data_IF_824596588485
#
_entry.id   IF_824596588485
#
_cell.length_a   1.000
_cell.length_b   1.000
_cell.length_c   1.000
_cell.angle_alpha   90.00
_cell.angle_beta   90.00
_cell.angle_gamma   90.00
#
_symmetry.space_group_name_H-M   'P 1'
#
loop_
_entity.id
_entity.type
_entity.pdbx_description
1 polymer ?
#
# COMPACT_ATOMS: atom_id res chain seq x y z
N UNK A 1 18.26 2.37 0.58
CA UNK A 1 17.87 1.10 0.14
C UNK A 1 17.18 0.50 1.54
N UNK A 2 16.07 0.08 1.21
CA UNK A 2 14.91 -0.70 2.18
C UNK A 2 15.96 -1.00 3.37
N UNK A 3 15.36 -1.26 4.65
CA UNK A 3 16.24 -2.14 5.74
C UNK A 3 16.25 -3.45 5.43
N UNK A 4 17.28 -4.27 5.64
CA UNK A 4 17.18 -5.56 5.36
C UNK A 4 16.49 -7.02 6.13
N UNK A 5 15.47 -7.48 5.96
CA UNK A 5 14.75 -8.23 6.82
C UNK A 5 15.55 -9.21 7.80
N UNK A 6 16.42 -9.65 7.59
CA UNK A 6 17.26 -10.24 8.72
C UNK A 6 16.98 -8.81 10.05
N UNK A 7 17.41 -7.52 9.48
CA UNK A 7 18.03 -6.73 10.67
C UNK A 7 16.11 -6.64 11.91
N UNK A 8 15.39 -6.71 11.08
CA UNK A 8 14.14 -6.53 11.87
C UNK A 8 13.95 -7.62 12.82
N UNK A 9 14.32 -9.23 11.96
CA UNK A 9 14.43 -10.15 12.88
C UNK A 9 15.24 -10.31 13.62
N UNK A 10 16.29 -10.04 13.55
CA UNK A 10 17.76 -9.72 14.94
C UNK A 10 17.24 -9.14 15.95
N UNK A 11 16.05 -8.03 15.63
CA UNK A 11 15.77 -7.06 16.71
C UNK A 11 14.77 -8.18 17.28
N UNK A 12 14.02 -8.88 16.63
CA UNK A 12 13.02 -9.88 17.09
C UNK A 12 13.42 -10.74 18.36
N UNK A 13 14.39 -11.26 17.92
CA UNK A 13 14.96 -12.29 18.45
C UNK A 13 15.74 -11.77 20.04
N UNK A 14 16.67 -10.65 19.52
CA UNK A 14 17.28 -10.56 20.72
C UNK A 14 15.71 -9.85 21.54
N UNK A 15 15.06 -9.32 21.09
CA UNK A 15 14.03 -8.93 22.16
C UNK A 15 13.30 -10.07 23.19
N UNK A 16 13.03 -11.25 22.71
CA UNK A 16 12.56 -12.26 23.37
C UNK A 16 14.16 -13.25 23.71
N UNK A 17 15.20 -12.71 23.74
CA UNK A 17 15.85 -12.83 24.22
C UNK A 17 16.24 -14.98 23.67
N UNK A 18 15.21 -15.01 22.81
CA UNK A 18 15.98 -16.49 22.01
C UNK A 18 16.70 -16.36 21.12
N UNK A 19 18.14 -16.25 21.51
CA UNK A 19 19.18 -15.38 20.81
C UNK A 19 19.37 -17.67 19.80
N UNK A 20 19.31 -17.97 19.85
CA UNK A 20 19.83 -19.58 19.12
C UNK A 20 18.39 -19.94 18.34
N UNK A 21 16.69 -18.94 18.23
CA UNK A 21 16.28 -19.03 17.77
C UNK A 21 15.43 -20.85 17.64
N UNK A 22 15.68 -21.54 19.16
CA UNK A 22 15.03 -22.49 18.97
C UNK A 22 13.68 -22.47 19.73
N UNK A 23 13.35 -21.49 20.39
CA UNK A 23 11.83 -21.21 20.97
C UNK A 23 11.23 -20.68 19.58
N UNK A 24 11.57 -19.71 19.10
CA UNK A 24 10.90 -19.43 18.08
C UNK A 24 12.17 -19.58 16.41
N UNK A 25 11.62 -20.48 15.45
CA UNK A 25 12.38 -20.82 14.55
C UNK A 25 12.59 -19.57 13.43
N UNK A 26 13.17 -19.25 12.88
CA UNK A 26 13.65 -18.07 11.99
C UNK A 26 12.73 -18.16 10.96
N UNK A 27 12.05 -19.09 10.80
CA UNK A 27 11.79 -19.16 9.37
C UNK A 27 9.88 -18.89 9.67
N UNK A 28 9.76 -18.92 11.26
CA UNK A 28 8.53 -18.13 11.77
C UNK A 28 8.23 -17.05 12.33
N UNK A 29 9.35 -16.44 12.27
CA UNK A 29 9.97 -14.81 11.98
C UNK A 29 9.70 -14.43 10.81
N UNK A 30 10.34 -14.88 9.91
CA UNK A 30 9.62 -14.71 8.45
C UNK A 30 8.58 -14.66 8.00
N UNK A 31 7.55 -15.54 8.19
CA UNK A 31 6.02 -15.86 8.43
C UNK A 31 5.67 -14.54 9.10
N UNK A 32 5.72 -14.22 10.39
CA UNK A 32 5.39 -12.93 10.85
C UNK A 32 5.70 -11.82 10.36
N UNK A 33 6.61 -11.76 10.01
CA UNK A 33 7.28 -10.14 9.31
C UNK A 33 6.37 -9.95 7.45
N UNK A 34 6.46 -11.32 6.90
CA UNK A 34 5.22 -11.37 5.97
C UNK A 34 4.05 -11.03 6.05
N UNK A 35 3.21 -11.55 6.76
CA UNK A 35 1.94 -11.55 7.60
C UNK A 35 2.07 -9.78 8.08
N UNK A 36 2.78 -9.27 8.90
CA UNK A 36 2.83 -7.98 9.27
C UNK A 36 3.02 -7.22 8.33
N UNK A 37 3.68 -7.58 6.99
CA UNK A 37 3.96 -6.18 5.89
C UNK A 37 2.70 -5.97 5.32
N UNK A 38 1.62 -7.66 5.17
CA UNK A 38 0.68 -7.59 5.02
C UNK A 38 -0.82 -6.81 5.80
N UNK A 39 -0.41 -7.16 7.14
CA UNK A 39 -1.43 -6.12 7.98
C UNK A 39 -1.29 -4.38 7.83
N UNK A 40 -0.21 -4.04 7.29
CA UNK A 40 0.50 -2.65 7.41
C UNK A 40 -0.10 -2.61 5.52
N UNK A 41 -0.37 -3.32 5.00
CA UNK A 41 -1.08 -3.03 3.49
C UNK A 41 -2.45 -3.04 3.67
N UNK A 42 -2.82 -3.51 4.83
CA UNK A 42 -4.36 -3.65 5.11
C UNK A 42 -4.77 -2.23 5.54
N UNK A 43 -4.31 -1.54 6.76
CA UNK A 43 -4.37 -0.77 7.20
C UNK A 43 -3.97 0.74 6.53
N UNK A 44 -2.91 0.83 5.54
CA UNK A 44 -2.24 1.74 5.18
C UNK A 44 -1.57 1.61 3.69
N UNK A 45 -2.79 1.12 2.56
CA UNK A 45 -2.36 0.39 1.38
C UNK A 45 -1.33 1.75 0.71
N UNK A 46 -1.31 2.91 0.98
CA UNK A 46 -0.45 4.08 0.87
C UNK A 46 0.61 3.98 1.08
N UNK A 47 1.53 2.91 1.95
CA UNK A 47 2.47 2.95 2.51
C UNK A 47 3.25 1.93 1.18
N UNK A 48 2.07 1.32 0.69
CA UNK A 48 3.07 0.71 -0.49
C UNK A 48 2.91 1.04 -2.09
N UNK A 49 2.55 2.57 -1.91
CA UNK A 49 2.67 3.57 -3.20
C UNK A 49 3.83 3.29 -4.20
N UNK A 50 3.35 2.80 -5.28
CA UNK A 50 4.50 2.47 -6.74
C UNK A 50 3.67 3.14 -7.89
N UNK A 51 4.35 4.17 -8.38
CA UNK A 51 4.00 4.90 -9.77
C UNK A 51 4.95 4.17 -11.15
N UNK A 52 3.76 3.46 -11.48
CA UNK A 52 4.43 2.97 -12.73
C UNK A 52 3.74 3.91 -14.19
N UNK A 53 4.31 3.66 -15.19
CA UNK A 53 3.45 3.70 -17.00
C UNK A 53 3.27 2.58 -17.44
N UNK A 54 1.98 2.39 -17.86
CA UNK A 54 1.48 0.90 -18.31
C UNK A 54 0.80 1.37 -19.18
N UNK A 55 0.76 0.41 -20.17
CA UNK A 55 -0.41 0.28 -21.52
C UNK A 55 -1.39 -0.40 -21.37
N UNK A 56 -2.28 0.37 -22.12
CA UNK A 56 -3.99 0.77 -21.97
C UNK A 56 -3.90 -0.65 -23.01
N UNK A 57 -5.02 -1.69 -22.22
CA UNK A 57 -5.89 -2.56 -23.18
C UNK A 57 -7.06 -1.98 -23.94
N UNK A 58 -6.85 -2.22 -25.46
CA UNK A 58 -8.36 -1.39 -25.95
C UNK A 58 -10.07 -1.56 -25.24
N UNK A 59 -10.45 -0.68 -25.09
CA UNK A 59 -11.69 -0.18 -24.59
C UNK A 59 -11.36 0.22 -23.33
N UNK A 60 -12.33 0.23 -22.49
CA UNK A 60 -12.66 1.35 -21.39
C UNK A 60 -12.32 0.78 -19.76
N UNK A 61 -12.04 -0.85 -19.42
CA UNK A 61 -11.93 -1.46 -18.27
C UNK A 61 -10.52 -1.74 -18.39
N UNK A 62 -9.50 -1.47 -18.02
CA UNK A 62 -8.10 -1.39 -17.24
C UNK A 62 -7.59 -2.02 -16.34
N UNK A 63 -6.65 -2.66 -16.11
CA UNK A 63 -6.28 -3.86 -14.99
C UNK A 63 -4.94 -2.42 -14.43
N UNK A 64 -4.83 -3.20 -12.99
CA UNK A 64 -3.51 -3.01 -12.09
C UNK A 64 -2.21 -3.69 -12.73
N UNK A 65 -1.17 -3.08 -12.92
CA UNK A 65 0.33 -4.26 -12.99
C UNK A 65 -0.06 -5.76 -12.11
N UNK A 66 0.58 -6.79 -12.61
CA UNK A 66 0.23 -7.83 -11.62
C UNK A 66 0.99 -7.73 -9.68
N UNK A 67 1.83 -7.08 -9.80
CA UNK A 67 1.86 -6.67 -7.88
C UNK A 67 1.05 -5.76 -7.50
N UNK A 68 -0.18 -5.08 -8.24
CA UNK A 68 -1.31 -4.49 -7.39
C UNK A 68 -2.57 -4.92 -7.15
N UNK A 69 -2.72 -3.69 -6.20
CA UNK A 69 -3.96 -4.47 -4.98
C UNK A 69 -4.88 -3.66 -5.18
N UNK A 70 -4.82 -2.00 -5.74
CA UNK A 70 -5.59 -0.76 -4.97
C UNK A 70 -5.36 0.07 -5.81
N UNK A 71 -5.94 0.82 -6.33
CA UNK A 71 -5.47 1.87 -7.47
C UNK A 71 -5.38 3.29 -6.40
N UNK A 72 -4.33 3.73 -6.55
CA UNK A 72 -4.32 5.41 -5.64
C UNK A 72 -5.16 6.52 -6.61
N UNK A 73 -4.40 6.30 -7.44
CA UNK A 73 -4.81 7.58 -8.70
C UNK A 73 -3.81 7.01 -9.88
N UNK A 74 -5.00 7.89 -11.17
CA UNK A 74 -4.08 7.96 -12.28
C UNK A 74 -3.98 9.17 -13.09
N UNK A 75 -2.56 9.57 -12.97
CA UNK A 75 -2.14 10.64 -12.84
C UNK A 75 -2.18 11.63 -14.20
N UNK A 76 -1.83 11.39 -15.37
CA UNK A 76 -1.32 11.99 -16.64
C UNK A 76 -1.40 10.73 -17.66
N UNK A 77 -1.72 10.92 -19.09
CA UNK A 77 -1.31 10.20 -20.05
C UNK A 77 0.24 10.36 -20.04
N UNK A 78 0.65 9.15 -20.66
CA UNK A 78 2.04 8.77 -20.19
C UNK A 78 2.91 8.60 -22.37
N UNK A 79 1.99 8.97 -22.96
CA UNK A 79 3.04 8.76 -24.88
C UNK A 79 4.08 9.76 -24.81
N UNK A 80 4.39 9.66 -26.06
CA UNK A 80 5.22 10.69 -26.49
C UNK A 80 4.46 12.04 -26.89
N UNK A 81 3.49 11.97 -27.30
CA UNK A 81 2.27 13.23 -27.79
C UNK A 81 1.38 13.40 -27.04
N UNK A 82 1.88 12.88 -25.44
CA UNK A 82 0.08 13.35 -24.50
C UNK A 82 1.17 13.01 -23.22
N UNK A 83 1.13 14.33 -22.74
CA UNK A 83 1.51 14.39 -20.60
C UNK A 83 0.26 14.83 -20.41
N UNK A 84 -0.95 14.73 -20.61
CA UNK A 84 -2.33 15.39 -20.57
C UNK A 84 -3.06 15.25 -19.04
N UNK A 85 -2.66 15.97 -18.09
CA UNK A 85 -3.33 14.96 -16.65
C UNK A 85 -5.01 14.04 -17.13
N UNK A 86 -5.03 13.59 -16.03
CA UNK A 86 -6.53 12.88 -16.50
C UNK A 86 -7.04 12.58 -15.25
N UNK A 87 -8.73 12.93 -15.30
CA UNK A 87 -9.25 13.57 -14.09
C UNK A 87 -10.11 12.55 -13.50
N UNK A 88 -10.64 12.39 -12.50
CA UNK A 88 -11.63 11.82 -12.07
C UNK A 88 -12.86 11.55 -12.39
N UNK A 89 -13.92 11.07 -12.70
CA UNK A 89 -15.36 10.91 -12.87
C UNK A 89 -16.32 9.76 -12.18
N UNK A 90 -17.54 10.26 -11.88
CA UNK A 90 -18.06 9.35 -11.59
C UNK A 90 -18.73 8.52 -12.72
N UNK A 91 -18.61 7.38 -12.81
CA UNK A 91 -19.31 6.43 -13.50
C UNK A 91 -20.76 6.67 -13.95
N UNK A 92 -21.74 7.40 -13.11
CA UNK A 92 -23.00 7.77 -13.47
C UNK A 92 -23.23 8.74 -14.15
N UNK A 93 -21.87 9.55 -14.26
CA UNK A 93 -22.34 10.93 -15.26
C UNK A 93 -22.29 10.13 -16.57
N UNK A 94 -21.72 9.44 -17.36
CA UNK A 94 -21.06 9.02 -18.25
C UNK A 94 -22.01 8.02 -18.70
N UNK A 95 -22.82 7.44 -17.72
CA UNK A 95 -24.31 6.07 -17.86
C UNK A 95 -25.72 7.15 -18.28
N UNK A 96 -25.43 8.11 -17.32
CA UNK A 96 -26.90 8.73 -17.83
C UNK A 96 -26.23 9.92 -18.93
N UNK A 97 -25.40 10.76 -19.17
CA UNK A 97 -25.26 11.22 -19.94
C UNK A 97 -24.70 11.16 -21.59
N UNK A 98 -23.99 9.90 -21.56
CA UNK A 98 -23.69 8.81 -22.91
C UNK A 98 -23.93 7.75 -22.46
N UNK A 99 -24.75 6.98 -22.72
CA UNK A 99 -25.20 5.35 -22.47
C UNK A 99 -24.35 4.24 -23.17
N UNK A 100 -24.20 4.98 -24.76
CA UNK A 100 -22.97 4.17 -25.34
C UNK A 100 -21.36 4.68 -25.21
N UNK A 101 -21.42 5.16 -24.56
CA UNK A 101 -19.67 5.48 -24.23
C UNK A 101 -18.77 4.40 -24.28
N UNK A 102 -19.63 3.42 -23.51
CA UNK A 102 -18.45 2.08 -24.19
C UNK A 102 -18.23 1.59 -25.31
N UNK A 103 -18.73 2.15 -26.47
CA UNK A 103 -18.75 1.62 -27.45
C UNK A 103 -18.28 2.44 -28.38
N UNK A 104 -18.26 3.88 -28.39
CA UNK A 104 -17.58 4.85 -28.84
C UNK A 104 -16.25 4.63 -29.56
N UNK A 105 -15.49 5.53 -30.70
CA UNK A 105 -14.14 5.14 -31.06
C UNK A 105 -13.50 5.52 -29.84
N UNK A 106 -12.26 4.61 -29.83
CA UNK A 106 -11.45 4.78 -28.75
C UNK A 106 -10.01 5.95 -29.10
N UNK A 107 -9.37 6.11 -27.96
CA UNK A 107 -8.42 7.31 -28.08
C UNK A 107 -6.91 7.02 -27.58
N UNK A 108 -5.82 7.41 -27.69
CA UNK A 108 -4.78 7.23 -27.34
C UNK A 108 -4.83 8.25 -25.71
N UNK A 109 -5.65 9.58 -26.08
CA UNK A 109 -5.37 10.42 -25.09
C UNK A 109 -6.48 10.42 -23.89
N UNK A 110 -6.57 10.08 -23.09
CA UNK A 110 -7.55 9.98 -22.11
C UNK A 110 -7.45 10.91 -21.28
N UNK A 111 -8.76 11.16 -20.83
CA UNK A 111 -9.46 12.57 -20.41
C UNK A 111 -9.69 12.23 -18.72
N UNK A 112 -10.53 11.19 -18.59
CA UNK A 112 -11.52 10.99 -17.40
C UNK A 112 -10.99 9.14 -17.14
N UNK A 113 -11.21 8.90 -15.47
CA UNK A 113 -10.66 7.67 -14.98
C UNK A 113 -11.87 7.23 -14.00
N UNK A 114 -12.55 6.39 -13.85
CA UNK A 114 -13.24 6.19 -12.62
C UNK A 114 -12.91 4.97 -12.30
N UNK A 115 -13.26 4.42 -10.92
CA UNK A 115 -12.89 3.65 -9.92
C UNK A 115 -13.54 3.08 -9.10
N UNK A 116 -13.90 1.68 -8.84
CA UNK A 116 -14.96 1.34 -8.15
C UNK A 116 -13.94 0.71 -6.73
N UNK A 117 -14.35 0.63 -5.72
CA UNK A 117 -13.34 0.04 -4.94
C UNK A 117 -14.21 -1.48 -4.22
N UNK A 118 -14.88 -1.79 -5.05
CA UNK A 118 -15.25 -3.35 -4.93
C UNK A 118 -14.60 -3.93 -6.15
N UNK A 119 -14.10 -3.45 -7.28
CA UNK A 119 -13.52 -3.91 -7.77
C UNK A 119 -11.76 -3.18 -7.93
N UNK A 120 -11.11 -3.63 -6.80
CA UNK A 120 -9.93 -2.89 -6.61
C UNK A 120 -9.04 -2.91 -7.62
N UNK A 121 -8.83 -4.01 -8.25
CA UNK A 121 -7.52 -4.16 -9.19
C UNK A 121 -8.00 -3.84 -10.96
N UNK A 122 -9.36 -3.17 -11.20
CA UNK A 122 -9.99 -2.39 -12.19
C UNK A 122 -10.27 -1.24 -12.18
N UNK A 123 -9.75 -0.25 -13.18
CA UNK A 123 -10.50 1.20 -13.17
C UNK A 123 -11.07 1.10 -14.84
N UNK A 124 -11.81 2.26 -15.11
CA UNK A 124 -12.19 2.27 -16.46
C UNK A 124 -11.37 4.12 -16.73
N UNK A 125 -11.83 4.36 -18.17
CA UNK A 125 -11.09 5.15 -18.59
C UNK A 125 -12.28 5.62 -19.82
N UNK A 126 -12.30 7.25 -19.87
CA UNK A 126 -12.89 7.65 -21.18
C UNK A 126 -12.13 8.50 -21.74
N UNK A 127 -12.37 8.98 -22.97
CA UNK A 127 -12.44 7.91 -23.85
C UNK A 127 -12.19 6.34 -24.21
N UNK A 128 -12.50 5.50 -24.68
CA UNK A 128 -12.10 4.35 -24.62
C UNK A 128 -10.56 3.95 -24.98
N UNK A 129 -10.15 3.42 -24.33
CA UNK A 129 -8.43 3.21 -24.45
C UNK A 129 -8.39 2.92 -26.25
N UNK A 130 -7.07 2.95 -26.95
CA UNK A 130 -6.79 2.63 -27.70
C UNK A 130 -5.31 1.80 -27.12
N UNK A 131 -4.79 0.51 -28.31
CA UNK A 131 -3.42 -0.04 -27.66
C UNK A 131 -2.19 1.02 -27.33
N UNK A 132 -2.04 1.94 -28.67
CA UNK A 132 -1.80 3.09 -28.16
C UNK A 132 -1.64 4.08 -26.89
N UNK A 133 -2.42 4.40 -26.09
CA UNK A 133 -2.67 4.56 -24.98
C UNK A 133 -1.50 4.38 -23.63
N UNK A 134 -1.23 5.05 -23.04
CA UNK A 134 -0.70 4.68 -21.97
C UNK A 134 -0.63 6.07 -20.54
N UNK A 135 -0.48 5.18 -19.71
CA UNK A 135 -1.06 6.29 -18.37
C UNK A 135 0.04 5.77 -17.35
N UNK A 136 0.48 7.09 -16.70
CA UNK A 136 1.08 6.95 -15.57
C UNK A 136 0.12 7.18 -14.50
N UNK A 137 -0.05 5.69 -13.70
CA UNK A 137 -0.42 5.59 -12.40
C UNK A 137 -0.03 5.10 -11.14
N UNK A 138 -0.34 5.71 -10.05
CA UNK A 138 -0.07 5.75 -8.79
C UNK A 138 -0.80 4.51 -8.30
N UNK A 139 -0.85 3.30 -7.30
CA UNK A 139 -1.46 2.02 -6.80
C UNK A 139 -0.49 1.99 -5.99
N UNK A 140 -1.55 0.90 -5.14
CA UNK A 140 -0.63 0.16 -3.95
C UNK A 140 -0.02 -1.38 -4.00
N UNK A 141 1.24 -1.31 -4.50
CA UNK A 141 1.55 -2.87 -4.60
C UNK A 141 1.89 -3.60 -3.27
N UNK A 142 1.12 -5.09 -3.72
CA UNK A 142 1.51 -6.30 -2.79
C UNK A 142 2.81 -6.07 -2.41
N UNK A 143 3.01 -5.94 -1.31
CA UNK A 143 4.34 -6.62 -0.11
C UNK A 143 4.63 -7.83 -0.69
N UNK A 144 6.33 -8.07 -1.57
CA UNK A 144 6.90 -9.16 -1.66
C UNK A 144 7.62 -10.10 -0.53
N UNK A 145 7.08 -11.40 -0.37
CA UNK A 145 7.48 -12.00 0.81
C UNK A 145 9.06 -12.66 0.80
N UNK A 146 8.92 -12.52 1.79
CA UNK A 146 10.81 -12.77 2.39
C UNK A 146 10.57 -14.42 2.19
N UNK A 147 11.48 -15.02 1.22
CA UNK A 147 11.51 -16.66 1.48
C UNK A 147 12.09 -17.00 2.81
N UNK A 148 11.27 -18.17 3.58
CA UNK A 148 11.77 -18.73 4.50
C UNK A 148 13.23 -19.67 4.36
N UNK A 149 14.18 -19.20 5.37
CA UNK A 149 15.38 -20.21 5.32
C UNK A 149 15.08 -21.37 5.70
N UNK A 150 15.98 -22.49 5.34
CA UNK A 150 16.30 -23.74 6.15
C UNK A 150 16.08 -24.12 7.39
N UNK A 151 15.05 -25.08 7.91
CA UNK A 151 14.78 -25.57 8.96
C UNK A 151 16.38 -25.23 10.08
N UNK A 152 16.14 -24.82 11.35
CA UNK A 152 17.62 -24.61 11.93
C UNK A 152 18.39 -23.72 11.59
N UNK A 153 18.05 -22.83 10.49
CA UNK A 153 19.01 -21.54 10.48
C UNK A 153 18.90 -20.89 11.14
N UNK A 154 19.93 -19.40 10.97
CA UNK A 154 19.45 -18.31 12.07
C UNK A 154 19.32 -17.34 11.19
N UNK A 155 19.05 -16.29 11.96
CA UNK A 155 18.61 -14.71 11.08
C UNK A 155 19.28 -14.78 9.88
N UNK A 156 21.04 -15.04 10.12
CA UNK A 156 21.35 -14.24 9.25
C UNK A 156 21.65 -15.01 8.15
N UNK A 157 20.80 -16.15 7.36
CA UNK A 157 20.76 -16.49 6.37
C UNK A 157 19.49 -15.91 5.68
N UNK A 158 18.37 -15.06 6.15
CA UNK A 158 17.26 -14.58 5.85
C UNK A 158 18.02 -13.59 4.73
N UNK A 159 17.15 -13.61 3.29
CA UNK A 159 17.89 -12.85 2.33
C UNK A 159 16.60 -11.98 1.80
N UNK A 160 16.77 -10.52 1.22
CA UNK A 160 15.86 -9.66 1.26
C UNK A 160 15.62 -8.78 1.64
N UNK A 161 14.91 -7.27 1.39
CA UNK A 161 14.78 -6.42 2.03
C UNK A 161 12.98 -6.45 2.62
N UNK A 162 12.39 -5.79 3.51
CA UNK A 162 11.23 -5.46 3.58
C UNK A 162 10.82 -4.46 2.42
N UNK A 163 9.21 -4.50 1.57
CA UNK A 163 8.81 -4.10 1.15
C UNK A 163 8.27 -2.64 1.37
N UNK A 164 7.97 -2.47 2.71
CA UNK A 164 7.42 -1.25 3.32
C UNK A 164 8.81 -0.12 3.30
N UNK A 165 8.42 0.87 3.70
CA UNK A 165 9.15 2.00 3.96
C UNK A 165 10.12 1.83 5.25
N UNK A 166 11.08 1.90 5.51
CA UNK A 166 12.03 2.06 6.90
C UNK A 166 11.47 2.45 7.79
N UNK A 167 10.50 3.80 7.83
CA UNK A 167 9.61 4.07 8.86
C UNK A 167 8.88 3.13 9.60
N UNK A 168 8.43 2.28 8.76
CA UNK A 168 7.75 1.13 9.80
C UNK A 168 8.20 -0.06 10.16
N UNK A 169 9.77 0.09 9.92
CA UNK A 169 10.42 -1.59 10.73
C UNK A 169 10.24 -1.61 12.22
N UNK A 170 10.01 -0.06 12.83
CA UNK A 170 9.71 -0.50 13.90
C UNK A 170 8.10 -1.03 14.67
N UNK A 171 6.79 -0.91 13.93
CA UNK A 171 5.60 -0.96 13.98
C UNK A 171 5.96 -2.78 13.23
N UNK A 172 6.32 -2.56 12.28
CA UNK A 172 6.49 -4.15 11.65
C UNK A 172 7.10 -5.03 12.93
N UNK A 173 8.26 -4.73 13.78
CA UNK A 173 8.54 -5.44 14.51
C UNK A 173 7.49 -5.64 15.99
N UNK A 174 6.56 -4.67 16.22
CA UNK A 174 5.54 -4.79 17.17
C UNK A 174 4.77 -5.73 16.94
N UNK A 175 4.50 -5.34 15.73
CA UNK A 175 3.42 -6.87 15.05
C UNK A 175 4.16 -8.09 15.10
N UNK A 176 5.29 -8.23 14.62
CA UNK A 176 6.19 -9.77 14.64
C UNK A 176 5.69 -10.19 16.42
N UNK A 177 6.22 -9.28 17.47
CA UNK A 177 6.12 -9.40 18.84
C UNK A 177 4.72 -9.77 19.17
N UNK A 178 3.92 -9.01 18.82
CA UNK A 178 2.38 -9.63 18.97
C UNK A 178 2.33 -11.31 18.57
N UNK A 179 2.70 -11.68 17.29
CA UNK A 179 2.17 -12.77 17.23
C UNK A 179 3.02 -14.20 17.38
N UNK A 180 4.36 -13.53 18.57
CA UNK A 180 5.35 -14.72 19.04
C UNK A 180 4.85 -15.16 20.75
N UNK A 181 4.53 -13.92 21.33
CA UNK A 181 4.08 -13.81 22.41
C UNK A 181 2.03 -13.78 22.54
N UNK A 182 1.54 -13.87 21.60
CA UNK A 182 0.04 -14.54 21.42
C UNK A 182 0.28 -15.95 21.66
N UNK A 183 1.26 -17.04 20.87
CA UNK A 183 1.24 -18.28 20.71
C UNK A 183 1.88 -18.77 21.82
N UNK A 184 2.54 -18.07 22.63
CA UNK A 184 2.72 -18.65 23.91
C UNK A 184 1.68 -17.59 25.18
N UNK A 185 0.41 -17.19 25.12
CA UNK A 185 -0.44 -16.78 25.98
C UNK A 185 -0.77 -16.91 27.08
N UNK A 186 -0.69 -18.82 27.09
CA UNK A 186 -0.80 -19.18 28.53
C UNK A 186 0.55 -19.55 29.63
N UNK A 187 2.10 -18.80 29.05
CA UNK A 187 2.47 -18.16 29.60
C UNK A 187 2.48 -17.18 30.78
N UNK A 188 2.55 -16.93 31.79
CA UNK A 188 2.17 -15.51 32.30
C UNK A 188 2.65 -14.28 32.16
N UNK A 189 1.56 -13.05 31.42
CA UNK A 189 1.80 -11.99 31.48
C UNK A 189 2.36 -11.93 30.05
N UNK A 190 2.65 -12.90 29.61
CA UNK A 190 2.52 -12.81 27.70
C UNK A 190 1.03 -12.61 26.88
N UNK A 191 0.06 -12.79 27.26
CA UNK A 191 -1.08 -12.26 26.61
C UNK A 191 -0.65 -11.21 26.75
N UNK A 192 -0.59 -9.91 27.87
CA UNK A 192 -0.67 -8.43 28.05
C UNK A 192 0.18 -8.41 27.43
N UNK A 193 1.88 -8.55 27.40
CA UNK A 193 2.33 -7.84 26.70
C UNK A 193 1.93 -8.21 25.15
N UNK A 194 1.69 -9.44 24.31
CA UNK A 194 1.37 -9.42 23.14
C UNK A 194 0.22 -8.14 22.81
N UNK A 195 -0.50 -8.38 23.55
CA UNK A 195 -1.40 -6.67 23.32
C UNK A 195 -1.16 -5.63 23.40
N UNK A 196 0.02 -5.46 24.33
CA UNK A 196 0.86 -4.21 24.31
C UNK A 196 1.47 -3.81 22.93
N UNK A 197 1.86 -4.88 22.70
CA UNK A 197 2.68 -4.73 20.83
C UNK A 197 1.60 -4.87 20.26
N UNK A 198 0.63 -5.01 20.21
CA UNK A 198 -0.35 -4.72 18.78
C UNK A 198 -1.33 -4.00 19.15
N UNK A 199 -1.04 -3.22 20.61
CA UNK A 199 -1.53 -1.96 20.54
C UNK A 199 -0.28 -0.57 19.91
N UNK A 200 0.57 -0.82 20.06
CA UNK A 200 1.69 -0.35 19.62
C UNK A 200 1.61 -0.01 18.46
N UNK A 201 1.79 -1.24 17.64
CA UNK A 201 1.52 -1.69 16.15
C UNK A 201 0.27 -0.61 15.57
N UNK A 202 -0.94 -0.74 16.07
CA UNK A 202 -1.42 0.28 15.31
C UNK A 202 -1.71 1.65 16.00
N UNK A 203 -1.41 2.15 16.85
CA UNK A 203 -1.09 3.73 17.20
C UNK A 203 -0.20 4.09 16.54
N UNK A 204 1.17 3.43 16.27
CA UNK A 204 2.31 3.80 15.26
C UNK A 204 1.61 4.13 13.91
N UNK A 205 1.14 3.19 13.05
CA UNK A 205 -0.18 3.35 11.57
C UNK A 205 -0.61 4.82 11.88
N UNK A 206 -1.27 4.82 12.84
CA UNK A 206 -2.33 5.98 13.05
C UNK A 206 -1.57 7.71 13.23
N UNK A 207 -0.51 7.60 14.28
CA UNK A 207 0.17 8.38 14.30
C UNK A 207 0.91 9.04 13.01
N UNK A 208 1.38 7.92 12.26
CA UNK A 208 2.32 8.51 11.30
C UNK A 208 1.39 8.84 10.11
N UNK A 209 0.15 8.48 10.07
CA UNK A 209 -0.90 8.96 8.75
C UNK A 209 -1.38 10.58 9.58
N UNK A 210 -1.86 10.26 10.96
CA UNK A 210 -1.89 12.11 11.37
C UNK A 210 -1.14 12.89 11.10
N UNK A 211 0.32 12.48 11.26
CA UNK A 211 1.86 13.43 10.87
C UNK A 211 2.24 13.62 9.55
N UNK A 212 1.80 12.92 8.29
CA UNK A 212 1.99 13.24 6.97
C UNK A 212 1.21 13.84 6.32
N UNK A 213 -0.47 13.51 6.77
CA UNK A 213 -1.98 14.57 6.28
C UNK A 213 -1.34 16.07 7.29
N UNK A 214 -0.77 16.01 8.48
CA UNK A 214 -0.45 17.77 8.52
C UNK A 214 0.36 18.08 8.21
N UNK A 215 1.16 18.00 7.83
CA UNK A 215 2.40 17.68 6.90
C UNK A 215 2.52 17.92 5.39
N UNK A 216 1.41 17.92 5.45
CA UNK A 216 1.16 17.47 3.17
C UNK A 216 0.70 19.48 2.74
N UNK A 217 1.99 19.25 1.72
CA UNK A 217 1.28 20.66 1.20
C UNK A 217 0.29 20.90 0.59
N UNK A 218 -0.38 22.00 1.36
CA UNK A 218 -1.80 22.26 0.77
C UNK A 218 -1.60 23.51 -0.07
N UNK A 219 -2.25 23.72 -1.28
CA UNK A 219 -2.68 24.19 -2.10
C UNK A 219 -4.08 25.19 -2.37
N UNK A 220 -4.49 26.11 -0.86
CA UNK A 220 -5.70 26.53 -0.91
C UNK A 220 -6.18 27.25 -1.85
N UNK A 221 -7.10 26.99 -2.98
CA UNK A 221 -7.50 26.74 -3.75
C UNK A 221 -7.58 26.46 -5.46
N UNK A 222 -6.96 25.53 -4.75
CA UNK A 222 -6.96 24.09 -6.47
C UNK A 222 -8.29 23.20 -6.58
N UNK A 223 -8.86 23.46 -7.53
CA UNK A 223 -10.09 23.37 -7.88
C UNK A 223 -10.38 21.83 -7.74
N UNK A 224 -9.08 21.08 -7.99
CA UNK A 224 -9.03 20.04 -7.91
C UNK A 224 -8.81 19.12 -6.62
N UNK A 225 -8.93 19.68 -5.85
CA UNK A 225 -8.44 19.55 -4.34
C UNK A 225 -10.13 18.49 -3.97
N UNK A 226 -9.37 17.34 -3.04
CA UNK A 226 -10.48 16.05 -3.33
C UNK A 226 -10.83 16.73 -1.74
N UNK A 227 -11.97 17.38 -2.07
CA UNK A 227 -12.97 17.60 -0.70
C UNK A 227 -13.15 16.28 0.15
N UNK A 228 -12.27 16.24 1.41
CA UNK A 228 -12.77 14.83 2.12
C UNK A 228 -10.86 14.47 2.68
N UNK A 229 -10.27 15.04 2.13
CA UNK A 229 -8.56 15.05 3.22
C UNK A 229 -8.47 15.87 3.82
N UNK A 230 -7.97 15.20 5.12
CA UNK A 230 -8.03 15.85 6.52
C UNK A 230 -7.37 17.41 6.90
N UNK A 231 -7.29 17.78 5.87
CA UNK A 231 -6.09 18.88 5.88
C UNK A 231 -6.98 20.26 5.85
N UNK A 232 -8.41 20.08 5.50
CA UNK A 232 -9.58 20.52 5.88
C UNK A 232 -9.65 21.54 7.12
N UNK A 233 -8.82 21.52 8.16
CA UNK A 233 -9.25 22.12 9.13
C UNK A 233 -8.14 22.67 9.89
N UNK A 234 -7.42 23.59 9.13
CA UNK A 234 -6.60 24.91 9.27
C UNK A 234 -8.35 25.92 10.11
N UNK A 235 -8.50 26.12 11.07
CA UNK A 235 -8.83 26.95 11.75
C UNK A 235 -8.05 28.54 11.03
N UNK A 236 -9.20 29.44 10.20
CA UNK A 236 -9.28 30.34 9.92
C UNK A 236 -9.08 31.12 11.01
N UNK A 237 -8.38 31.97 11.62
CA UNK A 237 -8.61 32.92 12.58
C UNK A 237 -9.42 33.77 12.64
N UNK A 238 -10.37 34.22 13.63
CA UNK A 238 -10.96 35.51 13.99
C UNK A 238 -9.95 35.51 14.81
#
# INVERSE_FOLDING_TARGET
MPIAAKDVIQRGVVTTQDTTSIRWPVGEWVRYLNDGQREIMLHRPDAFNKSAVIDCVAGTKQALPADGAKLIDVQRNSTVTSKRAVRICSREILDAQMPNWHNIAGAAEIVHFMYDPREPKAFWVYPPATIAAKLEINYSATPTDIAEPAAGSEYTAVVGNISVADIYANALLDYMLYRGYLKDADYAGNAARAQAHYAAFATALGIELKATLSAAPVSVGNPNFRQGSSAATVPVGQ
#
